data_IF_542563213164
#
_entry.id   IF_542563213164
#
_cell.length_a   1.000
_cell.length_b   1.000
_cell.length_c   1.000
_cell.angle_alpha   90.00
_cell.angle_beta   90.00
_cell.angle_gamma   90.00
#
_symmetry.space_group_name_H-M   'P 1'
#
loop_
_entity.id
_entity.type
_entity.pdbx_description
1 polymer ?
#
# COMPACT_ATOMS: atom_id res chain seq x y z
N UNK A 1 -18.32 -0.75 -1.53
CA UNK A 1 -17.58 -2.14 -1.34
C UNK A 1 -16.24 -2.71 -1.45
N UNK A 2 -15.57 -3.51 -0.95
CA UNK A 2 -14.53 -3.55 -1.00
C UNK A 2 -14.02 -4.94 -2.26
N UNK A 3 -13.20 -5.22 -3.05
CA UNK A 3 -12.24 -6.16 -4.12
C UNK A 3 -10.91 -6.20 -4.06
N UNK A 4 -11.28 -7.71 -4.13
CA UNK A 4 -9.62 -8.06 -4.06
C UNK A 4 -9.33 -8.24 -5.62
N UNK A 5 -8.26 -7.46 -6.16
CA UNK A 5 -7.88 -7.86 -8.01
C UNK A 5 -6.91 -8.92 -8.06
N UNK A 6 -7.01 -9.83 -8.95
CA UNK A 6 -6.26 -10.85 -9.46
C UNK A 6 -6.46 -12.19 -8.36
N UNK A 7 -5.60 -11.74 -7.32
CA UNK A 7 -5.58 -12.81 -6.46
C UNK A 7 -5.60 -12.22 -4.67
N UNK A 8 -5.73 -13.29 -3.80
CA UNK A 8 -6.13 -12.94 -2.97
C UNK A 8 -4.31 -12.59 -2.09
N UNK A 9 -3.29 -13.32 -2.68
CA UNK A 9 -1.43 -13.46 -2.10
C UNK A 9 -1.37 -12.20 -2.82
N UNK A 10 -1.91 -10.92 -3.40
CA UNK A 10 -1.11 -10.01 -4.16
C UNK A 10 -0.11 -8.84 -3.14
N UNK A 11 0.91 -8.68 -3.37
CA UNK A 11 1.34 -7.52 -2.02
C UNK A 11 1.40 -6.20 -2.41
N UNK A 12 0.86 -5.33 -2.25
CA UNK A 12 0.45 -4.09 -2.33
C UNK A 12 1.43 -3.27 -1.27
N UNK A 13 2.18 -2.61 -1.70
CA UNK A 13 3.34 -1.32 -1.10
C UNK A 13 2.27 -0.42 -0.23
N UNK A 14 1.74 -0.32 0.46
CA UNK A 14 1.12 0.75 1.61
C UNK A 14 2.14 1.78 2.33
N UNK A 15 1.92 2.93 2.26
CA UNK A 15 2.58 3.82 3.00
C UNK A 15 1.83 5.21 3.63
N UNK A 16 1.98 5.71 4.59
CA UNK A 16 1.01 6.51 4.83
C UNK A 16 1.13 7.64 4.77
N UNK A 17 0.21 8.65 4.28
CA UNK A 17 0.96 10.05 3.76
C UNK A 17 2.10 10.95 4.62
N UNK A 18 1.79 11.05 6.09
CA UNK A 18 3.31 11.38 6.71
C UNK A 18 4.32 10.84 6.72
N UNK A 19 4.19 9.30 6.49
CA UNK A 19 5.44 8.89 6.12
C UNK A 19 5.62 9.36 4.09
N UNK A 20 5.17 9.44 3.88
CA UNK A 20 5.38 9.74 2.50
C UNK A 20 6.03 11.29 2.30
N UNK A 21 5.16 12.67 3.13
CA UNK A 21 6.10 13.40 3.48
C UNK A 21 7.08 13.60 4.02
N UNK A 22 8.03 12.88 4.92
CA UNK A 22 8.83 12.69 5.91
C UNK A 22 9.82 12.36 4.54
N UNK A 23 9.75 11.20 3.37
CA UNK A 23 10.23 11.04 2.96
C UNK A 23 10.70 11.89 1.74
N UNK A 24 9.49 13.03 1.11
CA UNK A 24 9.62 13.27 0.26
C UNK A 24 10.70 14.62 0.41
N UNK A 25 10.29 15.08 1.46
CA UNK A 25 11.15 16.53 2.10
C UNK A 25 12.75 15.60 2.42
N UNK A 26 12.76 14.50 2.94
CA UNK A 26 14.62 13.77 3.04
C UNK A 26 14.97 13.89 1.19
N UNK A 27 14.41 13.52 0.63
CA UNK A 27 15.05 13.47 -0.87
C UNK A 27 14.95 14.44 -1.55
N UNK A 28 14.31 16.15 -1.34
CA UNK A 28 14.60 16.94 -1.56
C UNK A 28 15.43 17.47 -0.94
N UNK A 29 16.03 17.28 0.67
CA UNK A 29 16.88 17.67 1.33
C UNK A 29 18.15 17.35 1.01
N UNK A 30 17.83 16.20 0.29
CA UNK A 30 19.28 15.71 0.00
C UNK A 30 20.20 16.07 -1.25
N UNK A 31 19.24 17.30 -2.11
CA UNK A 31 19.05 17.26 -3.46
C UNK A 31 19.45 16.17 -4.27
N UNK A 32 18.61 14.96 -4.19
CA UNK A 32 18.93 13.92 -5.14
C UNK A 32 17.69 13.74 -6.06
N UNK A 33 17.53 15.07 -7.04
CA UNK A 33 16.16 14.73 -8.27
C UNK A 33 16.46 13.60 -8.63
N UNK A 34 15.64 12.56 -9.12
CA UNK A 34 15.70 11.20 -10.36
C UNK A 34 15.70 10.10 -9.24
N UNK A 35 16.25 10.15 -7.70
CA UNK A 35 16.21 9.04 -7.20
C UNK A 35 14.52 8.23 -6.86
N UNK A 36 14.03 7.21 -7.08
CA UNK A 36 13.19 6.16 -6.92
C UNK A 36 13.34 5.34 -5.74
N UNK A 37 13.04 6.04 -4.90
CA UNK A 37 12.84 5.33 -3.05
C UNK A 37 11.69 4.50 -2.92
N UNK A 38 11.65 3.20 -3.14
CA UNK A 38 10.09 2.28 -2.59
C UNK A 38 10.21 1.97 -1.11
N UNK A 39 9.41 2.93 -0.83
CA UNK A 39 9.42 2.69 0.90
C UNK A 39 8.69 0.89 0.97
N UNK A 40 9.06 0.26 1.34
CA UNK A 40 8.22 -0.88 1.88
C UNK A 40 8.13 -1.45 3.38
N UNK A 41 7.35 -1.72 3.87
CA UNK A 41 6.95 -2.07 5.61
C UNK A 41 7.26 -3.62 5.65
N UNK A 42 7.90 -4.14 6.77
CA UNK A 42 8.07 -5.21 7.11
C UNK A 42 7.31 -6.50 7.00
N UNK A 43 6.26 -6.53 5.87
CA UNK A 43 5.92 -7.89 5.73
C UNK A 43 5.69 -8.12 4.60
N UNK A 44 5.56 -10.14 4.05
CA UNK A 44 5.34 -10.43 3.03
C UNK A 44 4.11 -11.05 2.82
N UNK A 45 3.11 -10.84 3.47
CA UNK A 45 1.70 -11.10 3.66
C UNK A 45 0.67 -9.82 3.46
N UNK A 46 0.32 -8.98 2.93
CA UNK A 46 -0.37 -7.71 3.48
C UNK A 46 -1.67 -7.63 2.57
N UNK A 47 -1.71 -8.38 2.08
CA UNK A 47 -3.50 -7.98 0.77
C UNK A 47 -4.13 -8.35 1.68
N UNK A 48 -4.07 -10.02 1.48
CA UNK A 48 -5.69 -10.07 2.48
C UNK A 48 -6.24 -9.79 3.86
N UNK A 49 -4.82 -9.27 4.72
CA UNK A 49 -5.51 -8.57 5.96
C UNK A 49 -5.38 -7.08 5.78
N UNK A 50 -5.23 -6.45 4.85
CA UNK A 50 -5.36 -5.39 4.55
C UNK A 50 -7.02 -4.66 3.91
N UNK A 51 -6.91 -6.16 3.10
CA UNK A 51 -8.40 -5.82 2.10
C UNK A 51 -9.46 -6.13 3.31
N UNK A 52 -8.90 -6.89 4.52
CA UNK A 52 -9.89 -7.43 5.11
C UNK A 52 -10.32 -6.15 6.47
N UNK A 53 -9.13 -5.54 6.51
CA UNK A 53 -9.33 -4.28 7.15
C UNK A 53 -9.83 -2.80 7.24
N UNK A 54 -10.15 -2.74 5.65
CA UNK A 54 -11.10 -1.77 4.66
C UNK A 54 -12.17 -2.75 4.90
N UNK A 55 -12.44 -3.67 4.72
CA UNK A 55 -14.19 -3.89 4.64
C UNK A 55 -14.55 -3.88 5.96
N UNK A 56 -13.38 -4.33 7.10
CA UNK A 56 -14.25 -4.50 8.60
C UNK A 56 -14.68 -2.54 8.80
N UNK A 57 -13.77 -2.12 8.25
CA UNK A 57 -13.58 -0.15 8.54
C UNK A 57 -15.14 0.35 7.97
N UNK A 58 -15.18 -0.17 7.11
CA UNK A 58 -16.66 0.46 6.05
C UNK A 58 -17.88 -0.61 6.26
N UNK A 59 -17.80 -1.46 7.05
CA UNK A 59 -18.72 -2.42 7.55
C UNK A 59 -19.35 -3.23 6.93
N UNK A 60 -18.36 -3.52 5.83
CA UNK A 60 -18.34 -4.27 4.53
C UNK A 60 -18.44 -6.15 5.18
N UNK A 61 -18.53 -6.95 4.30
CA UNK A 61 -18.65 -8.51 4.46
C UNK A 61 -17.10 -8.83 4.52
N UNK A 62 -17.08 -10.21 5.14
CA UNK A 62 -15.55 -10.54 5.57
C UNK A 62 -15.33 -11.22 4.17
N UNK A 63 -15.77 -11.64 3.44
CA UNK A 63 -15.56 -12.46 2.45
C UNK A 63 -15.58 -11.75 1.22
N UNK A 64 -14.47 -11.70 0.46
CA UNK A 64 -14.20 -10.67 -0.40
C UNK A 64 -14.07 -11.67 -1.42
N UNK A 65 -15.01 -10.46 -2.89
CA UNK A 65 -15.15 -11.14 -4.01
C UNK A 65 -13.99 -10.91 -4.79
N UNK A 66 -12.60 -12.06 -5.22
CA UNK A 66 -11.99 -12.08 -6.15
C UNK A 66 -12.37 -11.43 -7.66
N UNK A 67 -11.80 -10.30 -8.13
CA UNK A 67 -12.22 -9.90 -9.51
C UNK A 67 -10.56 -9.88 -10.98
N UNK A 68 -11.09 -10.21 -11.69
CA UNK A 68 -10.43 -10.05 -12.70
C UNK A 68 -9.40 -8.68 -13.00
N UNK A 69 -7.84 -8.85 -13.22
CA UNK A 69 -7.54 -7.12 -13.69
C UNK A 69 -8.55 -6.78 -15.10
N UNK A 70 -9.04 -7.08 -15.75
CA UNK A 70 -9.72 -6.98 -16.87
C UNK A 70 -10.92 -6.09 -16.23
N UNK A 71 -11.86 -6.89 -15.29
CA UNK A 71 -12.86 -6.43 -14.65
C UNK A 71 -13.06 -5.03 -14.41
N UNK A 72 -11.94 -4.90 -13.90
CA UNK A 72 -11.28 -3.59 -12.55
C UNK A 72 -11.14 -2.69 -13.89
N UNK A 73 -10.42 -2.76 -14.66
CA UNK A 73 -9.70 -2.20 -15.67
C UNK A 73 -11.00 -1.51 -16.93
N UNK A 74 -11.89 -1.97 -16.71
CA UNK A 74 -13.30 -1.77 -17.35
C UNK A 74 -13.98 -0.87 -16.67
N UNK A 75 -13.87 -0.86 -15.09
CA UNK A 75 -14.51 -0.17 -14.32
C UNK A 75 -13.65 1.42 -14.46
N UNK A 76 -12.24 1.24 -14.21
CA UNK A 76 -11.56 2.15 -13.58
C UNK A 76 -10.58 2.66 -14.69
N UNK A 77 -10.70 1.99 -15.74
CA UNK A 77 -9.67 2.31 -16.62
C UNK A 77 -8.46 1.70 -17.08
N UNK A 78 -7.82 1.59 -18.02
CA UNK A 78 -6.84 0.38 -18.29
C UNK A 78 -5.42 0.08 -17.54
N UNK A 79 -5.31 1.44 -17.04
CA UNK A 79 -4.26 1.54 -15.63
C UNK A 79 -3.97 0.85 -14.59
N UNK A 80 -5.73 0.49 -14.07
CA UNK A 80 -5.91 -0.32 -13.06
C UNK A 80 -5.94 -1.71 -13.05
N UNK A 81 -5.59 -2.09 -14.60
CA UNK A 81 -4.69 -3.23 -14.53
C UNK A 81 -3.48 -4.12 -13.40
N UNK A 82 -2.76 -2.34 -13.44
CA UNK A 82 -1.52 -2.86 -12.35
C UNK A 82 -1.90 -2.80 -11.15
N UNK A 83 -3.63 -3.09 -10.31
CA UNK A 83 -3.31 -3.76 -8.62
C UNK A 83 -3.60 -4.96 -8.91
N UNK A 84 -3.66 -5.31 -10.21
CA UNK A 84 -3.32 -7.03 -10.54
C UNK A 84 -1.87 -7.67 -10.18
N UNK A 85 -0.85 -6.96 -10.52
CA UNK A 85 0.35 -7.49 -10.23
C UNK A 85 0.79 -7.37 -8.62
N UNK A 86 1.80 -8.23 -8.76
CA UNK A 86 2.10 -8.57 -7.02
C UNK A 86 3.92 -7.59 -7.29
N UNK A 87 3.44 -6.82 -6.24
CA UNK A 87 4.95 -5.60 -6.05
C UNK A 87 5.31 -5.92 -5.21
N UNK A 88 6.70 -6.42 -4.94
CA UNK A 88 7.51 -6.53 -4.37
C UNK A 88 8.62 -5.92 -3.66
N UNK A 89 8.66 -4.50 -3.58
CA UNK A 89 9.55 -3.56 -3.48
C UNK A 89 9.42 -3.70 -2.12
N UNK A 90 11.32 -3.26 -2.03
CA UNK A 90 11.65 -3.13 -0.36
C UNK A 90 12.56 -2.51 -0.13
N UNK A 91 11.77 -1.62 0.83
CA UNK A 91 11.94 -0.86 1.65
C UNK A 91 13.15 -0.26 2.43
N UNK A 92 14.26 -1.22 2.27
CA UNK A 92 15.72 -1.64 3.19
C UNK A 92 16.20 -0.15 2.57
N UNK A 93 16.64 0.23 1.06
CA UNK A 93 16.97 0.99 0.55
C UNK A 93 17.09 2.81 1.31
N UNK A 94 15.38 2.53 1.17
CA UNK A 94 14.68 3.67 2.03
C UNK A 94 14.93 4.28 3.72
N UNK A 95 14.98 2.69 4.40
CA UNK A 95 15.60 2.79 5.50
C UNK A 95 17.01 3.15 5.62
N UNK A 96 17.71 2.79 4.74
CA UNK A 96 19.43 3.29 4.87
C UNK A 96 19.24 4.62 5.04
N UNK A 97 18.99 5.15 4.25
CA UNK A 97 18.84 6.56 3.73
C UNK A 97 18.44 7.30 4.50
N UNK A 98 17.29 7.40 5.19
CA UNK A 98 16.52 8.06 6.00
C UNK A 98 17.39 8.10 6.95
N UNK A 99 18.03 7.42 7.53
CA UNK A 99 18.91 6.89 8.65
C UNK A 99 17.64 7.25 10.01
N UNK A 100 16.36 7.20 9.78
CA UNK A 100 15.40 7.01 10.99
C UNK A 100 14.35 6.02 10.49
N UNK A 101 13.93 5.23 11.40
CA UNK A 101 12.29 4.34 11.04
C UNK A 101 11.14 4.80 10.48
N UNK A 102 10.77 4.75 9.57
CA UNK A 102 9.10 5.18 9.32
C UNK A 102 8.60 5.09 10.30
N UNK A 103 7.27 6.01 10.97
CA UNK A 103 6.88 6.00 12.47
C UNK A 103 5.39 4.92 12.47
N UNK A 104 4.51 4.78 11.31
CA UNK A 104 3.83 3.85 10.66
C UNK A 104 4.47 2.53 10.15
N UNK A 105 3.91 1.29 10.77
CA UNK A 105 4.95 0.18 10.23
C UNK A 105 3.69 -1.22 10.07
N UNK A 106 2.66 -0.80 10.85
CA UNK A 106 1.40 -1.96 10.98
C UNK A 106 0.17 -1.04 9.75
N UNK A 107 0.01 -1.05 9.19
CA UNK A 107 -1.03 -0.60 8.38
C UNK A 107 -2.76 -1.15 8.98
N UNK A 108 -2.96 -2.03 9.61
CA UNK A 108 -4.11 -2.93 10.02
C UNK A 108 -4.56 -2.28 10.87
N UNK A 109 -3.96 -1.76 12.11
CA UNK A 109 -5.05 -0.54 12.91
C UNK A 109 -5.22 0.19 12.45
N UNK A 110 -4.47 1.35 11.63
CA UNK A 110 -4.51 2.22 11.23
C UNK A 110 -5.86 2.56 9.93
N UNK A 111 -5.82 1.06 9.25
CA UNK A 111 -7.59 1.02 8.49
C UNK A 111 -7.62 0.86 9.15
N UNK A 112 -8.41 0.38 10.13
CA UNK A 112 -9.70 -0.10 11.51
C UNK A 112 -10.25 1.27 11.96
N UNK A 113 -8.86 1.81 12.35
CA UNK A 113 -9.43 3.19 12.67
C UNK A 113 -8.65 4.45 12.02
N UNK A 114 -9.33 4.67 11.37
CA UNK A 114 -8.22 5.85 10.66
C UNK A 114 -8.70 6.84 11.33
N UNK A 115 -7.40 8.00 11.52
CA UNK A 115 -7.59 9.16 12.22
C UNK A 115 -7.91 10.56 11.41
N UNK A 116 -8.14 10.02 10.70
CA UNK A 116 -9.15 11.35 9.26
C UNK A 116 -10.72 10.62 8.79
N UNK A 117 -11.60 10.27 10.18
CA UNK A 117 -12.89 10.06 10.03
C UNK A 117 -13.42 11.38 10.94
#
# INVERSE_FOLDING_TARGET
MVHVVAKRRCRWPLVRGDDLILIALHALALRRPGRIELHRRRDRRLSGRAQRAFARGDGGPQDLAVVSSDTIATELGKWARGYGLDQGPSGTKARLDLGRQPKHLDPEPEIEAPAWK
#
